data_IF_132728156351
#
_entry.id   IF_132728156351
#
_cell.length_a   1.000
_cell.length_b   1.000
_cell.length_c   1.000
_cell.angle_alpha   90.00
_cell.angle_beta   90.00
_cell.angle_gamma   90.00
#
_symmetry.space_group_name_H-M   'P 1'
#
loop_
_entity.id
_entity.type
_entity.pdbx_description
1 polymer ?
#
# COMPACT_ATOMS: atom_id res chain seq x y z
N UNK A 1 -8.36 24.48 1.39
CA UNK A 1 -9.47 23.79 2.00
C UNK A 1 -9.57 22.71 1.14
N UNK A 2 -10.35 22.88 0.18
CA UNK A 2 -10.35 22.24 -1.29
C UNK A 2 -9.66 21.46 -1.43
N UNK A 3 -8.60 21.91 -1.44
CA UNK A 3 -7.07 21.45 -1.85
C UNK A 3 -6.51 20.09 -1.26
N UNK A 4 -6.99 19.82 0.64
CA UNK A 4 -6.71 18.85 1.30
C UNK A 4 -7.36 17.39 0.68
N UNK A 5 -8.73 17.62 0.03
CA UNK A 5 -9.54 16.45 -0.38
C UNK A 5 -9.28 16.03 -1.82
N UNK A 6 -8.89 17.18 -2.56
CA UNK A 6 -8.05 16.99 -3.72
C UNK A 6 -6.72 16.44 -3.94
N UNK A 7 -5.76 16.51 -2.82
CA UNK A 7 -4.52 16.04 -2.67
C UNK A 7 -4.65 14.45 -2.49
N UNK A 8 -5.55 14.03 -1.04
CA UNK A 8 -5.93 12.81 -0.81
C UNK A 8 -6.29 12.18 -1.85
N UNK A 9 -7.59 12.61 -2.53
CA UNK A 9 -8.13 11.83 -3.50
C UNK A 9 -7.34 11.47 -4.66
N UNK A 10 -5.82 12.62 -5.37
CA UNK A 10 -4.99 12.52 -6.46
C UNK A 10 -3.83 11.08 -5.73
N UNK A 11 -3.41 11.34 -4.31
CA UNK A 11 -2.52 10.37 -4.14
C UNK A 11 -3.17 8.82 -3.97
N UNK A 12 -4.80 8.66 -3.25
CA UNK A 12 -5.10 7.48 -3.64
C UNK A 12 -5.40 7.34 -5.09
N UNK A 13 -5.56 7.45 -5.99
CA UNK A 13 -5.06 7.46 -7.60
C UNK A 13 -4.20 7.10 -7.94
N UNK A 14 -2.92 7.92 -7.56
CA UNK A 14 -1.31 7.29 -7.84
C UNK A 14 -1.29 5.88 -7.22
N UNK A 15 -1.71 5.68 -5.26
CA UNK A 15 -1.05 4.38 -5.12
C UNK A 15 -2.22 3.58 -5.73
N UNK A 16 -3.27 3.87 -6.37
CA UNK A 16 -4.24 2.56 -7.21
C UNK A 16 -3.54 2.22 -8.10
N UNK A 17 -2.99 3.05 -9.20
CA UNK A 17 -2.42 3.22 -10.76
C UNK A 17 -0.90 2.40 -9.86
N UNK A 18 -0.18 2.14 -8.84
CA UNK A 18 0.87 1.55 -8.61
C UNK A 18 0.68 0.04 -8.06
N UNK A 19 -0.69 -0.28 -7.19
CA UNK A 19 -1.20 -1.33 -6.93
C UNK A 19 -1.85 -2.37 -8.25
N UNK A 20 -2.62 -1.51 -9.24
CA UNK A 20 -3.00 -2.43 -10.28
C UNK A 20 -2.20 -2.83 -11.15
N UNK A 21 -0.83 -2.02 -11.71
CA UNK A 21 0.33 -2.70 -12.55
C UNK A 21 0.64 -3.80 -11.49
N UNK A 22 1.27 -3.77 -10.76
CA UNK A 22 1.48 -4.81 -9.58
C UNK A 22 0.57 -6.46 -9.67
N UNK A 23 -0.53 -6.04 -9.71
CA UNK A 23 -2.02 -6.72 -9.82
C UNK A 23 -1.72 -7.21 -11.35
N UNK A 24 -1.54 -6.93 -12.10
CA UNK A 24 -1.58 -7.26 -13.23
C UNK A 24 -0.05 -8.19 -13.50
N UNK A 25 0.81 -7.86 -13.06
CA UNK A 25 2.60 -8.36 -13.13
C UNK A 25 2.24 -9.69 -12.07
N UNK A 26 1.63 -9.65 -11.44
CA UNK A 26 1.55 -11.23 -10.69
C UNK A 26 -0.02 -11.69 -9.97
N UNK A 27 -0.31 -12.98 -9.96
CA UNK A 27 -1.24 -12.96 -9.00
C UNK A 27 -1.25 -13.20 -8.50
N UNK A 28 -2.66 -12.72 -6.96
CA UNK A 28 -2.93 -12.58 -5.62
C UNK A 28 -3.27 -14.23 -5.59
N UNK A 29 -3.20 -14.95 -4.24
CA UNK A 29 -2.22 -14.37 -2.97
C UNK A 29 -0.98 -14.76 -3.27
N UNK A 30 -0.16 -13.72 -3.24
CA UNK A 30 1.45 -13.58 -2.84
C UNK A 30 1.37 -14.86 -1.12
N UNK A 31 2.50 -15.70 -1.50
CA UNK A 31 2.79 -16.69 -0.57
C UNK A 31 4.52 -16.43 0.08
N UNK A 32 4.89 -17.03 1.09
CA UNK A 32 6.05 -17.04 1.33
C UNK A 32 6.37 -18.79 1.27
N UNK A 33 7.12 -19.17 0.61
CA UNK A 33 7.60 -20.38 0.46
C UNK A 33 8.98 -20.97 1.27
N UNK A 34 9.22 -21.84 1.33
CA UNK A 34 10.43 -22.81 1.96
C UNK A 34 11.09 -23.62 0.58
N UNK A 35 12.28 -23.32 0.18
CA UNK A 35 13.11 -23.99 -0.94
C UNK A 35 14.23 -23.95 -0.59
N UNK A 36 15.00 -25.23 -1.33
CA UNK A 36 16.46 -25.92 -1.29
C UNK A 36 17.27 -25.90 -2.70
N UNK A 37 18.34 -24.72 -2.63
CA UNK A 37 19.53 -24.76 -3.69
C UNK A 37 20.15 -24.99 -3.06
N UNK A 38 21.64 -24.28 -3.45
CA UNK A 38 22.80 -24.25 -3.24
C UNK A 38 23.76 -23.12 -3.18
N UNK A 39 24.44 -22.44 -2.47
CA UNK A 39 25.50 -21.83 -2.31
C UNK A 39 26.84 -22.34 -2.87
N UNK A 40 27.21 -22.49 -3.66
CA UNK A 40 28.99 -22.88 -4.71
C UNK A 40 28.09 -24.01 -4.48
N UNK A 41 28.94 -25.23 -3.77
CA UNK A 41 28.62 -26.65 -3.45
C UNK A 41 27.61 -26.96 -2.25
N UNK A 42 27.90 -26.31 -1.21
CA UNK A 42 26.69 -26.67 0.04
C UNK A 42 25.14 -26.07 -0.41
N UNK A 43 24.36 -27.29 0.54
CA UNK A 43 22.63 -26.86 -0.03
C UNK A 43 22.44 -25.75 0.85
N UNK A 44 21.82 -25.37 0.62
CA UNK A 44 20.84 -23.87 1.30
C UNK A 44 19.73 -24.51 1.02
N UNK A 45 18.91 -23.75 2.61
CA UNK A 45 17.23 -23.65 2.32
C UNK A 45 17.55 -21.80 2.46
N UNK A 46 15.97 -21.44 0.99
CA UNK A 46 16.15 -20.12 1.44
C UNK A 46 14.25 -19.94 1.48
N UNK A 47 13.98 -18.53 1.57
CA UNK A 47 12.64 -18.04 1.36
C UNK A 47 12.24 -17.45 0.54
N UNK A 48 11.79 -17.87 -0.93
CA UNK A 48 10.87 -17.28 -1.81
C UNK A 48 9.27 -16.92 -1.74
N UNK A 49 9.22 -15.13 -2.05
CA UNK A 49 8.24 -14.81 -1.97
C UNK A 49 7.52 -15.23 -3.69
N UNK A 50 6.21 -16.32 -3.76
CA UNK A 50 5.72 -16.97 -4.87
C UNK A 50 4.00 -16.05 -4.88
N UNK A 51 4.17 -15.44 -6.61
CA UNK A 51 2.50 -15.27 -6.40
C UNK A 51 1.96 -16.45 -6.99
N UNK A 52 0.56 -16.76 -7.14
CA UNK A 52 -0.50 -17.80 -7.33
C UNK A 52 0.02 -18.58 -8.07
N UNK A 53 0.40 -17.98 -9.14
CA UNK A 53 0.22 -19.26 -10.78
C UNK A 53 2.12 -19.73 -10.56
N UNK A 54 2.73 -19.28 -9.49
CA UNK A 54 4.49 -20.25 -8.76
C UNK A 54 5.32 -19.45 -9.36
N UNK A 55 4.74 -17.89 -9.67
CA UNK A 55 6.39 -16.82 -10.49
C UNK A 55 7.09 -16.08 -9.18
N UNK A 56 8.24 -16.64 -8.74
CA UNK A 56 9.08 -16.05 -8.11
C UNK A 56 9.31 -14.44 -8.06
N UNK A 57 9.02 -13.54 -7.11
CA UNK A 57 8.53 -12.53 -7.19
C UNK A 57 10.17 -11.66 -6.33
N UNK A 58 10.34 -12.01 -5.38
CA UNK A 58 11.32 -11.81 -4.33
C UNK A 58 11.97 -13.52 -3.73
N UNK A 59 13.21 -12.94 -2.87
CA UNK A 59 13.63 -14.03 -2.06
C UNK A 59 15.11 -13.78 -1.24
N UNK A 60 14.96 -14.37 -1.05
CA UNK A 60 15.59 -13.86 0.81
C UNK A 60 17.31 -14.30 0.34
N UNK A 61 17.88 -14.92 -0.60
CA UNK A 61 19.11 -14.64 -0.83
C UNK A 61 20.04 -13.47 -1.71
N UNK A 62 19.10 -12.57 -1.77
CA UNK A 62 19.32 -10.69 -1.93
C UNK A 62 19.52 -10.51 -0.84
N UNK A 63 19.01 -8.99 -0.79
CA UNK A 63 19.06 -8.25 0.05
C UNK A 63 17.73 -8.34 1.02
N UNK A 64 17.27 -9.07 1.15
CA UNK A 64 15.47 -9.06 1.83
C UNK A 64 16.18 -9.98 2.43
N UNK A 65 15.47 -9.87 3.81
CA UNK A 65 14.86 -11.02 5.25
C UNK A 65 13.79 -11.36 4.89
N UNK A 66 13.73 -12.94 5.45
CA UNK A 66 11.97 -13.92 5.65
C UNK A 66 11.31 -12.79 5.74
N UNK A 67 11.11 -11.68 7.44
CA UNK A 67 10.80 -10.87 7.94
C UNK A 67 9.85 -9.84 6.77
N UNK A 68 11.11 -9.10 5.76
CA UNK A 68 10.95 -8.11 4.92
C UNK A 68 9.73 -8.87 3.88
N UNK A 69 10.19 -9.88 3.23
CA UNK A 69 9.23 -10.69 2.39
C UNK A 69 7.86 -10.97 2.80
N UNK A 70 7.62 -11.16 4.61
CA UNK A 70 6.10 -11.48 5.15
C UNK A 70 5.58 -10.67 4.92
N UNK A 71 6.44 -8.97 5.10
CA UNK A 71 5.91 -7.70 5.08
C UNK A 71 5.34 -7.32 3.87
N UNK A 72 5.79 -7.85 2.60
CA UNK A 72 5.91 -7.83 1.20
C UNK A 72 4.67 -8.30 0.82
N UNK A 73 4.48 -9.59 1.03
CA UNK A 73 3.22 -10.68 1.36
C UNK A 73 2.09 -9.89 1.55
N UNK A 74 2.17 -9.54 3.29
CA UNK A 74 1.29 -9.07 3.93
C UNK A 74 0.35 -7.87 3.51
N UNK A 75 1.56 -7.32 2.41
CA UNK A 75 0.85 -5.77 1.70
C UNK A 75 0.86 -5.98 0.11
N UNK A 76 0.66 -7.62 -0.32
CA UNK A 76 -0.09 -7.75 -1.92
C UNK A 76 -1.32 -6.38 -2.15
N UNK A 77 -1.00 -6.59 -3.79
CA UNK A 77 -1.49 -5.68 -4.54
C UNK A 77 -3.48 -5.53 -4.38
N UNK A 78 -3.73 -7.09 -4.20
CA UNK A 78 -5.07 -7.31 -3.68
C UNK A 78 -5.57 -6.49 -2.56
N UNK A 79 -4.60 -6.26 -1.87
CA UNK A 79 -5.15 -5.63 -0.39
C UNK A 79 -4.83 -4.21 -0.28
N UNK A 80 -3.54 -3.93 -0.90
CA UNK A 80 -3.66 -2.50 -1.04
C UNK A 80 -4.97 -1.77 -1.85
N UNK A 81 -5.20 -2.43 -2.99
CA UNK A 81 -6.33 -1.91 -3.55
C UNK A 81 -8.00 -2.04 -2.65
N UNK A 82 -7.77 -2.79 -2.11
CA UNK A 82 -9.08 -3.06 -1.15
C UNK A 82 -9.33 -2.04 -0.06
N UNK A 83 -7.57 -1.38 0.44
CA UNK A 83 -7.67 -0.59 1.36
C UNK A 83 -8.25 0.87 0.79
N UNK A 84 -7.53 1.20 -0.45
CA UNK A 84 -7.88 2.33 -1.54
C UNK A 84 -8.60 1.99 -1.19
N UNK A 85 -9.67 1.12 -1.41
CA UNK A 85 -11.05 1.15 -2.25
C UNK A 85 -12.11 1.92 -0.97
N UNK A 86 -11.35 0.95 0.26
CA UNK A 86 -11.92 1.57 1.80
C UNK A 86 -11.85 2.70 2.08
N UNK A 87 -11.07 3.48 1.87
CA UNK A 87 -10.39 5.03 1.87
C UNK A 87 -11.67 5.84 0.93
N UNK A 88 -11.75 5.48 -0.08
CA UNK A 88 -12.67 6.30 -0.78
C UNK A 88 -13.94 6.04 -0.31
N UNK A 89 -14.48 5.27 -0.02
CA UNK A 89 -15.73 4.95 0.28
C UNK A 89 -16.09 6.02 1.97
N UNK A 90 -14.99 6.09 2.14
CA UNK A 90 -14.98 6.76 3.45
C UNK A 90 -14.85 8.56 3.46
N UNK A 91 -14.48 8.65 2.28
CA UNK A 91 -14.27 10.14 1.75
C UNK A 91 -16.01 10.61 1.00
N UNK A 92 -16.36 9.41 0.72
CA UNK A 92 -18.33 9.56 0.39
C UNK A 92 -19.05 9.99 0.97
N UNK A 93 -19.04 8.87 1.97
CA UNK A 93 -19.80 8.98 3.06
C UNK A 93 -19.39 10.44 3.65
N UNK A 94 -18.25 10.90 4.17
CA UNK A 94 -18.30 11.96 4.71
C UNK A 94 -18.41 13.54 3.90
N UNK A 95 -18.62 13.17 2.48
CA UNK A 95 -19.21 14.14 1.64
C UNK A 95 -20.77 14.29 1.91
N UNK A 96 -21.25 12.76 1.87
CA UNK A 96 -22.85 12.76 2.37
C UNK A 96 -23.48 13.50 3.28
N UNK A 97 -22.22 13.54 4.50
CA UNK A 97 -23.03 13.96 6.17
C UNK A 97 -22.58 15.61 5.70
N UNK A 98 -22.84 15.98 4.64
CA UNK A 98 -22.32 17.83 4.09
C UNK A 98 -21.10 18.07 4.01
N UNK A 99 -19.98 17.43 4.47
CA UNK A 99 -19.07 17.43 3.69
C UNK A 99 -17.75 18.32 4.26
N UNK A 100 -16.66 18.98 3.74
CA UNK A 100 -15.77 20.02 4.67
C UNK A 100 -16.62 21.48 4.93
N UNK A 101 -17.70 21.64 4.71
CA UNK A 101 -18.51 22.99 5.14
C UNK A 101 -19.20 22.78 6.65
N UNK A 102 -19.03 21.42 7.23
CA UNK A 102 -20.45 21.17 8.10
C UNK A 102 -19.82 20.25 9.08
N UNK A 103 -18.81 19.94 9.23
CA UNK A 103 -18.24 18.88 10.37
C UNK A 103 -16.70 19.49 10.20
N UNK A 104 -16.03 19.61 12.13
CA UNK A 104 -15.00 19.10 11.97
C UNK A 104 -14.23 18.08 12.26
N UNK A 105 -15.07 16.80 12.06
CA UNK A 105 -14.62 15.77 12.41
C UNK A 105 -14.19 14.82 10.48
N UNK A 106 -14.89 15.67 9.48
CA UNK A 106 -14.40 15.65 8.18
C UNK A 106 -12.90 15.92 8.01
N UNK A 107 -12.36 17.36 8.51
CA UNK A 107 -11.01 18.00 8.62
C UNK A 107 -10.33 16.47 9.27
N UNK A 108 -10.62 16.58 10.50
CA UNK A 108 -9.78 15.38 11.10
C UNK A 108 -9.42 13.67 10.84
N UNK A 109 -10.43 13.46 9.96
CA UNK A 109 -10.70 12.22 9.19
C UNK A 109 -9.60 12.46 7.41
N UNK A 110 -9.72 13.95 7.04
CA UNK A 110 -8.87 13.57 6.04
C UNK A 110 -7.29 14.28 6.29
N UNK A 111 -6.85 14.90 7.36
CA UNK A 111 -5.61 15.34 7.67
C UNK A 111 -5.07 13.66 8.60
N UNK A 112 -5.94 12.70 8.73
CA UNK A 112 -5.49 11.53 9.12
C UNK A 112 -4.79 10.80 8.31
N UNK A 113 -5.94 10.73 7.13
CA UNK A 113 -5.15 9.98 5.73
C UNK A 113 -4.35 10.43 4.62
N UNK A 114 -3.86 11.74 5.16
CA UNK A 114 -3.03 12.64 3.88
C UNK A 114 -1.64 12.42 5.02
N UNK A 115 -1.53 11.81 6.54
CA UNK A 115 -0.66 11.69 7.05
C UNK A 115 0.58 10.78 6.67
N UNK A 116 -0.02 9.60 5.81
CA UNK A 116 1.13 8.96 5.17
C UNK A 116 1.64 9.63 3.97
N UNK A 117 1.15 10.69 3.64
CA UNK A 117 2.03 11.24 2.35
C UNK A 117 2.70 12.87 2.35
N UNK A 118 2.73 13.01 3.86
CA UNK A 118 4.07 13.80 4.98
C UNK A 118 5.10 14.47 4.01
N UNK A 119 5.41 12.92 3.47
CA UNK A 119 7.01 13.79 2.46
C UNK A 119 6.88 14.04 1.32
N UNK A 120 5.26 14.24 0.58
CA UNK A 120 5.20 15.03 -0.87
C UNK A 120 5.09 16.06 -1.08
N UNK A 121 5.98 16.68 -1.95
CA UNK A 121 6.06 17.71 -2.36
C UNK A 121 4.62 18.52 -2.07
N UNK A 122 4.33 18.33 -2.73
CA UNK A 122 2.90 19.52 -2.62
C UNK A 122 1.46 19.13 -1.19
N UNK A 123 2.74 18.58 -0.31
CA UNK A 123 2.34 18.20 1.40
C UNK A 123 2.07 19.25 2.19
N UNK A 124 1.03 19.61 2.43
CA UNK A 124 1.17 21.65 3.25
C UNK A 124 1.41 21.15 4.31
N UNK A 125 2.28 21.81 5.14
CA UNK A 125 2.09 22.16 6.90
C UNK A 125 1.15 22.46 7.20
N UNK A 126 0.09 23.22 6.80
CA UNK A 126 -1.11 23.11 7.76
C UNK A 126 -2.18 22.31 7.38
N UNK A 127 -1.77 21.12 6.79
CA UNK A 127 -2.66 19.87 7.07
C UNK A 127 -1.61 18.83 7.95
N UNK A 128 -0.64 19.18 8.58
CA UNK A 128 0.20 18.44 9.60
C UNK A 128 -0.71 18.20 10.82
N UNK A 129 -0.97 16.97 11.75
CA UNK A 129 -1.50 16.73 12.71
C UNK A 129 -0.06 16.76 13.54
N UNK A 130 -0.17 18.17 14.74
CA UNK A 130 0.39 18.62 15.92
C UNK A 130 2.09 18.08 16.11
#
# INVERSE_FOLDING_TARGET
MNGLVEFVKARLDDDELVAQAARLASAAPWRLTSEHGFDGAEPVEYKVLRDNDGLSIADDRTNLTAEDLTHIAHHEPARALAEIEAKRRLIIELDSYGGPETTDAYYVVLRHLATVYADHPDYQDDWRLW
#
